data_IF_937068728748
#
_entry.id   IF_937068728748
#
_cell.length_a   1.000
_cell.length_b   1.000
_cell.length_c   1.000
_cell.angle_alpha   90.00
_cell.angle_beta   90.00
_cell.angle_gamma   90.00
#
_symmetry.space_group_name_H-M   'P 1'
#
loop_
_entity.id
_entity.type
_entity.pdbx_description
1 polymer ?
#
# COMPACT_ATOMS: atom_id res chain seq x y z
N UNK A 1 10.80 -13.08 -8.14
CA UNK A 1 9.78 -13.66 -7.94
C UNK A 1 9.29 -12.27 -6.61
N UNK A 2 7.87 -12.23 -6.76
CA UNK A 2 7.63 -10.76 -5.36
C UNK A 2 7.16 -11.54 -4.00
N UNK A 3 8.07 -10.71 -3.11
CA UNK A 3 7.66 -10.92 -1.66
C UNK A 3 6.23 -10.59 -1.22
N UNK A 4 5.69 -9.43 -1.70
CA UNK A 4 4.41 -8.73 -1.39
C UNK A 4 3.95 -8.35 -2.66
N UNK A 5 2.43 -9.05 -3.02
CA UNK A 5 1.72 -8.60 -4.01
C UNK A 5 0.45 -8.47 -3.46
N UNK A 6 0.10 -7.17 -4.53
CA UNK A 6 -1.40 -6.73 -3.87
C UNK A 6 -2.12 -6.50 -5.13
N UNK A 7 -3.61 -6.65 -5.26
CA UNK A 7 -4.44 -6.69 -6.38
C UNK A 7 -5.82 -5.79 -5.89
N UNK A 8 -5.86 -4.71 -6.18
CA UNK A 8 -7.59 -4.70 -6.08
C UNK A 8 -7.53 -4.25 -4.50
N UNK A 9 -6.79 -3.96 -3.95
CA UNK A 9 -7.21 -3.89 -2.23
C UNK A 9 -7.24 -2.55 -1.87
N UNK A 10 -9.05 -2.45 -1.78
CA UNK A 10 -9.59 -1.19 -0.76
C UNK A 10 -9.63 -0.99 0.68
N UNK A 11 -9.73 -0.08 1.17
CA UNK A 11 -10.09 -0.37 2.76
C UNK A 11 -10.59 1.54 2.76
N UNK A 12 -12.16 1.34 3.28
CA UNK A 12 -12.53 2.36 3.22
C UNK A 12 -13.30 2.67 4.95
N UNK A 13 -12.57 4.16 5.37
CA UNK A 13 -13.10 4.42 6.82
C UNK A 13 -13.49 5.56 6.04
N UNK A 14 -14.34 6.37 7.22
CA UNK A 14 -15.90 6.74 7.42
C UNK A 14 -15.01 8.62 6.06
N UNK A 15 -13.89 8.45 6.87
CA UNK A 15 -13.96 10.30 5.99
C UNK A 15 -12.36 9.98 5.13
N UNK A 16 -12.15 8.56 4.61
CA UNK A 16 -11.11 8.12 3.85
C UNK A 16 -11.27 6.96 3.07
N UNK A 17 -10.62 6.93 1.96
CA UNK A 17 -10.38 5.61 1.22
C UNK A 17 -9.05 5.35 0.97
N UNK A 18 -8.48 3.79 1.04
CA UNK A 18 -7.03 3.56 0.56
C UNK A 18 -7.15 2.55 -0.77
N UNK A 19 -6.74 3.34 -1.98
CA UNK A 19 -7.12 2.08 -3.34
C UNK A 19 -5.91 2.10 -3.41
N UNK A 20 -5.52 0.56 -3.96
CA UNK A 20 -4.37 -0.03 -4.28
C UNK A 20 -4.39 -1.09 -5.53
N UNK A 21 -4.96 -0.78 -6.92
CA UNK A 21 -5.15 -1.31 -8.08
C UNK A 21 -3.92 -2.16 -8.34
N UNK A 22 -2.77 -2.28 -8.18
CA UNK A 22 -1.52 -3.18 -7.97
C UNK A 22 -0.36 -2.91 -7.18
N UNK A 23 0.31 -3.37 -6.71
CA UNK A 23 1.54 -3.46 -6.25
C UNK A 23 2.41 -4.40 -6.01
N UNK A 24 3.40 -4.41 -6.58
CA UNK A 24 4.58 -5.74 -6.52
C UNK A 24 5.92 -5.18 -6.02
N UNK A 25 6.02 -5.84 -4.88
CA UNK A 25 7.77 -5.44 -4.36
C UNK A 25 8.29 -6.83 -4.30
N UNK A 26 9.37 -7.10 -5.21
CA UNK A 26 10.25 -7.65 -5.56
C UNK A 26 11.10 -8.58 -4.24
N UNK A 27 11.58 -9.82 -4.10
CA UNK A 27 12.23 -10.24 -3.12
C UNK A 27 13.19 -9.66 -3.08
N UNK A 28 14.16 -9.45 -1.64
CA UNK A 28 15.59 -8.87 -1.71
C UNK A 28 15.84 -7.56 -1.69
N UNK A 29 14.71 -6.38 -1.67
CA UNK A 29 14.45 -5.19 -1.97
C UNK A 29 14.24 -4.23 -0.53
N UNK A 30 14.91 -3.56 -0.42
CA UNK A 30 14.31 -2.33 0.41
C UNK A 30 13.00 -1.73 0.19
N UNK A 31 12.57 -1.41 0.55
CA UNK A 31 11.02 -0.52 -0.32
C UNK A 31 10.47 0.20 0.67
N UNK A 32 10.53 1.58 0.49
CA UNK A 32 10.08 2.56 1.47
C UNK A 32 8.66 3.31 0.76
N UNK A 33 7.42 3.29 1.48
CA UNK A 33 6.75 4.12 1.19
C UNK A 33 6.25 5.27 2.11
N UNK A 34 6.56 6.30 0.77
CA UNK A 34 6.23 7.49 0.99
C UNK A 34 5.16 8.35 0.53
N UNK A 35 5.39 9.82 0.97
CA UNK A 35 4.23 10.18 0.84
C UNK A 35 3.35 11.31 2.22
N UNK A 36 2.88 12.63 1.61
CA UNK A 36 2.09 13.78 3.05
C UNK A 36 1.44 12.47 3.77
N UNK A 37 0.88 13.37 4.94
CA UNK A 37 0.39 13.01 6.08
C UNK A 37 -1.35 12.30 5.91
N UNK A 38 -2.09 11.57 6.29
CA UNK A 38 -3.18 11.40 5.42
C UNK A 38 -3.13 10.27 3.95
N UNK A 39 -1.57 10.23 3.57
CA UNK A 39 -1.72 9.40 1.91
C UNK A 39 -1.88 7.95 1.91
N UNK A 40 -2.47 7.57 3.36
CA UNK A 40 -2.77 6.31 3.60
C UNK A 40 -1.19 5.28 3.95
N UNK A 41 -0.24 5.49 4.01
CA UNK A 41 1.20 4.94 3.82
C UNK A 41 1.02 3.85 5.03
N UNK A 42 0.58 4.72 6.51
CA UNK A 42 0.75 3.62 7.88
C UNK A 42 -1.06 2.41 6.97
N UNK A 43 -1.88 2.87 6.70
CA UNK A 43 -3.08 1.73 6.58
C UNK A 43 -2.37 1.13 5.09
N UNK A 44 -1.27 1.23 4.05
CA UNK A 44 -0.79 -0.02 3.32
C UNK A 44 -0.02 -0.72 3.90
N UNK A 45 1.00 -0.34 5.38
CA UNK A 45 1.82 -1.40 5.88
C UNK A 45 0.84 -2.18 6.98
N UNK A 46 -0.40 -1.56 7.60
CA UNK A 46 -1.54 -2.52 8.47
C UNK A 46 -2.70 -3.12 7.77
#
# INVERSE_FOLDING_TARGET
MNAIQINNLRKDFDNFSLKIEDLKIPEGFVTGVIGPNGSGKTTTIK
#
